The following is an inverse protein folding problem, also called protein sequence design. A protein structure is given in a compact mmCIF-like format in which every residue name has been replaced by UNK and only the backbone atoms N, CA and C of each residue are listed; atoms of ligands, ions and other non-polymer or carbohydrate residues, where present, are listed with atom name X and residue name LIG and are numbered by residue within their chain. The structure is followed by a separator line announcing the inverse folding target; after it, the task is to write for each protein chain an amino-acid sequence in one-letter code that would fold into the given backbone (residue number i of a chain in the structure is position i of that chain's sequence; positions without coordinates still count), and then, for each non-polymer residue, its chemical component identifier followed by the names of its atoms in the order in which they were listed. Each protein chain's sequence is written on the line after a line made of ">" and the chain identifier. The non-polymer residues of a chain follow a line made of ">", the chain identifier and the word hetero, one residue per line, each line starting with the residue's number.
data_IF_158717019632
#
_entry.id   IF_158717019632
#
_cell.length_a   1.000
_cell.length_b   1.000
_cell.length_c   1.000
_cell.angle_alpha   90.00
_cell.angle_beta   90.00
_cell.angle_gamma   90.00
#
_symmetry.space_group_name_H-M   'P 1'
#
loop_
_entity.id
_entity.type
_entity.pdbx_description
1 polymer ?
#
# COMPACT_ATOMS: atom_id res chain seq x y z
N UNK A 1 -65.20 -33.55 108.50
CA UNK A 1 -64.62 -34.51 107.17
C UNK A 1 -65.40 -34.51 105.99
N UNK A 2 -67.12 -34.65 105.81
CA UNK A 2 -67.91 -34.20 104.41
C UNK A 2 -67.16 -32.89 103.81
N UNK A 3 -67.15 -31.91 104.33
CA UNK A 3 -66.27 -30.47 103.65
C UNK A 3 -65.14 -30.88 102.89
N UNK A 4 -64.14 -31.93 103.67
CA UNK A 4 -63.05 -32.13 103.12
C UNK A 4 -62.99 -33.33 102.08
N UNK A 5 -63.92 -34.07 101.95
CA UNK A 5 -64.21 -34.80 100.82
C UNK A 5 -64.67 -34.21 99.61
N UNK A 6 -65.45 -33.64 99.69
CA UNK A 6 -66.75 -32.54 98.99
C UNK A 6 -65.50 -31.31 98.03
N UNK A 7 -64.55 -30.99 98.82
CA UNK A 7 -63.25 -30.57 98.31
C UNK A 7 -62.12 -30.79 97.35
N UNK A 8 -61.77 -32.17 97.74
CA UNK A 8 -61.03 -33.21 97.45
C UNK A 8 -61.26 -33.52 95.78
N UNK A 9 -63.05 -34.10 95.73
CA UNK A 9 -63.63 -34.18 94.91
C UNK A 9 -63.52 -33.10 93.59
N UNK A 10 -63.68 -31.76 94.29
CA UNK A 10 -64.01 -30.48 93.24
C UNK A 10 -62.55 -30.57 92.74
N UNK A 11 -61.39 -30.73 93.78
CA UNK A 11 -60.15 -30.56 93.39
C UNK A 11 -59.75 -32.07 92.33
N UNK A 12 -60.15 -32.73 92.21
CA UNK A 12 -59.63 -33.88 91.10
C UNK A 12 -60.99 -33.56 89.95
N UNK A 13 -61.86 -33.08 89.75
CA UNK A 13 -62.75 -32.60 88.80
C UNK A 13 -61.64 -31.55 88.22
N UNK A 14 -61.15 -30.25 89.39
CA UNK A 14 -60.49 -29.21 88.50
C UNK A 14 -59.15 -29.88 87.78
N UNK A 15 -58.73 -30.92 88.11
CA UNK A 15 -57.17 -31.53 87.86
C UNK A 15 -58.11 -32.31 86.13
N UNK A 16 -58.61 -32.89 86.27
CA UNK A 16 -59.52 -33.96 85.05
C UNK A 16 -59.45 -32.86 83.96
N UNK A 17 -60.66 -31.26 84.42
CA UNK A 17 -60.85 -30.32 83.41
C UNK A 17 -59.50 -29.68 82.89
N UNK A 18 -58.16 -29.53 83.68
CA UNK A 18 -56.84 -28.93 83.82
C UNK A 18 -56.44 -29.89 82.07
N UNK A 19 -56.65 -31.66 82.79
CA UNK A 19 -55.54 -32.12 82.02
C UNK A 19 -56.07 -32.02 80.80
N UNK A 20 -57.57 -32.13 80.71
CA UNK A 20 -58.67 -31.80 79.40
C UNK A 20 -58.18 -31.19 78.41
N UNK A 21 -58.10 -29.43 78.97
CA UNK A 21 -57.68 -28.64 78.56
C UNK A 21 -56.06 -28.69 78.22
N UNK A 22 -55.16 -29.27 78.74
CA UNK A 22 -53.53 -29.06 78.28
C UNK A 22 -53.84 -30.40 76.98
N UNK A 23 -54.39 -31.49 77.27
CA UNK A 23 -54.45 -32.84 76.07
C UNK A 23 -55.34 -31.75 74.38
N UNK A 24 -55.69 -30.95 74.49
CA UNK A 24 -56.47 -29.93 73.54
C UNK A 24 -55.47 -29.19 73.04
N UNK A 25 -54.76 -28.48 74.02
CA UNK A 25 -53.86 -27.37 73.24
C UNK A 25 -52.67 -28.08 73.24
N UNK A 26 -52.23 -29.45 73.79
CA UNK A 26 -50.83 -29.85 72.65
C UNK A 26 -51.45 -30.88 71.62
N UNK A 27 -52.81 -31.09 71.69
CA UNK A 27 -53.60 -31.08 69.71
C UNK A 27 -53.68 -30.84 69.24
N UNK A 28 -54.09 -29.56 69.77
CA UNK A 28 -54.32 -28.07 68.65
C UNK A 28 -52.72 -27.77 68.48
N UNK A 29 -51.86 -27.80 69.20
CA UNK A 29 -49.95 -27.12 68.91
C UNK A 29 -49.66 -28.12 68.01
N UNK A 30 -49.75 -29.58 68.02
CA UNK A 30 -49.16 -30.30 67.04
C UNK A 30 -50.11 -30.45 65.78
N UNK A 31 -51.15 -30.28 65.57
CA UNK A 31 -51.77 -29.77 64.43
C UNK A 31 -51.63 -28.60 63.30
N UNK A 32 -51.34 -27.46 64.49
CA UNK A 32 -50.50 -26.48 63.55
C UNK A 32 -49.35 -26.29 63.41
N UNK A 33 -48.22 -27.19 64.56
CA UNK A 33 -46.80 -27.40 63.92
C UNK A 33 -47.00 -28.64 62.68
N UNK A 34 -47.53 -29.33 62.24
CA UNK A 34 -47.59 -30.12 61.45
C UNK A 34 -48.65 -29.15 59.82
N UNK A 35 -49.31 -28.65 59.92
CA UNK A 35 -49.54 -27.70 58.88
C UNK A 35 -48.55 -26.65 58.71
N UNK A 36 -47.90 -25.78 59.82
CA UNK A 36 -46.17 -25.10 59.89
C UNK A 36 -45.60 -26.06 58.48
N UNK A 37 -45.49 -26.98 59.07
CA UNK A 37 -44.56 -27.99 58.56
C UNK A 37 -44.87 -28.66 56.84
N UNK A 38 -46.03 -28.52 56.80
CA UNK A 38 -46.68 -28.92 55.37
C UNK A 38 -46.65 -27.69 54.38
N UNK A 39 -46.63 -26.36 55.24
CA UNK A 39 -46.75 -25.24 54.59
C UNK A 39 -45.00 -25.11 53.89
N UNK A 40 -44.13 -24.77 54.88
CA UNK A 40 -42.84 -24.89 54.94
C UNK A 40 -42.03 -25.99 53.60
N UNK A 41 -42.98 -27.10 53.82
CA UNK A 41 -42.52 -28.29 52.70
C UNK A 41 -42.59 -27.58 51.23
N UNK A 42 -44.17 -26.55 51.03
CA UNK A 42 -44.85 -26.62 50.04
C UNK A 42 -43.71 -25.29 49.61
N UNK A 43 -43.03 -24.62 50.51
CA UNK A 43 -42.54 -23.19 50.00
C UNK A 43 -40.88 -23.60 49.43
N UNK A 44 -40.32 -24.50 50.28
CA UNK A 44 -39.85 -25.19 49.77
C UNK A 44 -39.43 -25.80 48.69
N UNK A 45 -40.09 -26.24 48.44
CA UNK A 45 -40.91 -27.03 46.93
C UNK A 45 -40.57 -25.86 45.44
N UNK A 46 -42.00 -24.65 46.00
CA UNK A 46 -42.19 -23.37 45.14
C UNK A 46 -40.48 -22.76 44.78
N UNK A 47 -39.86 -22.89 45.90
CA UNK A 47 -38.43 -22.07 45.48
C UNK A 47 -37.59 -22.98 45.00
N UNK A 48 -37.46 -24.38 45.23
CA UNK A 48 -36.74 -24.95 44.37
C UNK A 48 -37.63 -25.08 43.01
N UNK A 49 -38.49 -24.87 42.74
CA UNK A 49 -38.84 -24.55 41.01
C UNK A 49 -38.81 -23.67 40.65
N UNK A 50 -39.20 -22.15 41.16
CA UNK A 50 -38.40 -20.84 41.20
C UNK A 50 -37.18 -20.94 40.92
N UNK A 51 -35.77 -21.66 41.61
CA UNK A 51 -34.54 -21.72 41.28
C UNK A 51 -34.65 -22.38 39.41
N UNK A 52 -34.95 -24.03 39.71
CA UNK A 52 -34.93 -24.19 38.14
C UNK A 52 -35.59 -23.08 37.12
N UNK A 53 -36.55 -22.65 37.01
CA UNK A 53 -37.11 -22.17 35.70
C UNK A 53 -36.05 -20.42 35.79
N UNK A 54 -35.46 -20.06 36.70
CA UNK A 54 -34.43 -19.06 36.95
C UNK A 54 -33.17 -19.24 35.79
N UNK A 55 -32.83 -20.90 36.67
CA UNK A 55 -31.77 -21.19 35.60
C UNK A 55 -32.01 -21.90 34.57
N UNK A 56 -33.30 -22.06 34.19
CA UNK A 56 -33.04 -22.31 32.53
C UNK A 56 -33.57 -21.01 31.64
N UNK A 57 -34.14 -20.15 32.16
CA UNK A 57 -34.15 -18.82 31.89
C UNK A 57 -32.53 -18.05 31.26
N UNK A 58 -31.85 -18.46 32.17
CA UNK A 58 -30.10 -17.82 32.26
C UNK A 58 -29.61 -18.69 31.80
N UNK A 59 -29.71 -20.03 30.96
CA UNK A 59 -29.08 -20.77 29.95
C UNK A 59 -29.96 -20.44 28.40
N UNK A 60 -31.08 -20.56 28.45
CA UNK A 60 -31.57 -19.70 27.18
C UNK A 60 -31.22 -18.18 27.09
N UNK A 61 -30.52 -17.18 27.57
CA UNK A 61 -30.06 -16.23 27.70
C UNK A 61 -28.82 -16.12 27.34
N UNK A 62 -28.11 -16.90 27.70
CA UNK A 62 -26.56 -17.26 27.46
C UNK A 62 -26.70 -17.93 25.92
N UNK A 63 -27.04 -19.11 25.53
CA UNK A 63 -27.86 -19.06 24.16
C UNK A 63 -27.92 -18.43 23.06
N UNK A 64 -28.89 -17.65 23.71
CA UNK A 64 -29.04 -16.53 22.61
C UNK A 64 -28.22 -15.64 22.12
N UNK A 65 -27.35 -15.41 23.69
CA UNK A 65 -26.00 -13.96 23.57
C UNK A 65 -25.03 -15.07 22.99
N UNK A 66 -24.37 -16.41 22.65
CA UNK A 66 -23.54 -16.66 21.95
C UNK A 66 -24.04 -16.72 20.63
N UNK A 67 -25.31 -17.36 20.02
CA UNK A 67 -26.32 -17.03 18.82
C UNK A 67 -25.43 -15.63 18.30
N UNK A 68 -26.13 -15.06 18.83
CA UNK A 68 -25.64 -13.12 19.02
C UNK A 68 -23.79 -12.54 18.28
N UNK A 69 -23.38 -13.18 19.24
CA UNK A 69 -22.06 -13.20 18.81
C UNK A 69 -21.35 -14.09 18.03
N UNK A 70 -22.42 -15.15 17.59
CA UNK A 70 -22.04 -15.71 16.48
C UNK A 70 -22.01 -14.74 15.23
N UNK A 71 -23.67 -14.53 15.11
CA UNK A 71 -24.41 -13.93 14.17
C UNK A 71 -23.12 -12.43 14.01
N UNK A 72 -22.54 -11.90 14.76
CA UNK A 72 -21.48 -10.95 14.89
C UNK A 72 -20.22 -11.31 14.23
N UNK A 73 -19.69 -11.97 14.79
CA UNK A 73 -18.74 -12.73 13.68
C UNK A 73 -18.95 -12.89 12.37
N UNK A 74 -19.93 -13.58 11.89
CA UNK A 74 -20.25 -13.72 10.58
C UNK A 74 -20.98 -12.30 9.83
N UNK A 75 -21.33 -11.14 10.48
CA UNK A 75 -21.30 -10.15 9.88
C UNK A 75 -19.85 -9.32 9.89
N UNK A 76 -18.95 -9.71 10.56
CA UNK A 76 -17.95 -8.90 10.57
C UNK A 76 -17.02 -9.43 9.30
N UNK A 77 -16.76 -10.47 9.46
CA UNK A 77 -16.78 -11.76 8.00
C UNK A 77 -17.54 -11.11 6.70
N UNK A 78 -18.41 -11.35 6.43
CA UNK A 78 -19.26 -10.48 5.34
C UNK A 78 -18.54 -9.19 5.21
N UNK A 79 -18.76 -8.14 6.10
CA UNK A 79 -18.22 -6.87 5.65
C UNK A 79 -16.49 -7.01 5.38
N UNK A 80 -15.82 -8.03 5.95
CA UNK A 80 -14.19 -8.18 5.42
C UNK A 80 -13.91 -8.64 4.09
N UNK A 81 -14.93 -9.31 3.81
CA UNK A 81 -14.97 -9.77 2.67
C UNK A 81 -16.08 -9.24 1.11
N UNK A 82 -17.06 -8.48 1.72
CA UNK A 82 -17.42 -7.22 1.05
C UNK A 82 -16.49 -5.74 0.43
N UNK A 83 -15.77 -5.62 1.21
CA UNK A 83 -14.39 -4.67 1.24
C UNK A 83 -13.48 -5.25 0.08
N UNK A 84 -13.22 -6.46 0.48
CA UNK A 84 -11.93 -7.80 -0.78
C UNK A 84 -12.72 -7.72 -2.09
N UNK A 85 -13.84 -7.36 -1.85
CA UNK A 85 -14.70 -7.64 -3.58
C UNK A 85 -14.77 -5.80 -4.22
N UNK A 86 -15.11 -5.36 -3.38
CA UNK A 86 -15.22 -3.57 -4.21
C UNK A 86 -13.87 -3.36 -4.53
N UNK A 87 -12.34 -3.77 -3.66
CA UNK A 87 -10.90 -3.60 -3.79
C UNK A 87 -10.79 -4.01 -4.97
N UNK A 88 -11.25 -5.73 -5.11
CA UNK A 88 -10.81 -6.45 -6.52
C UNK A 88 -11.69 -5.39 -7.66
N UNK A 89 -13.21 -5.11 -7.58
CA UNK A 89 -13.87 -4.21 -8.56
C UNK A 89 -12.97 -3.08 -9.09
N UNK A 90 -12.61 -2.20 -8.02
CA UNK A 90 -11.64 -0.83 -8.62
C UNK A 90 -10.45 -1.62 -8.99
N UNK A 91 -9.47 -2.14 -8.19
CA UNK A 91 -8.72 -2.15 -9.44
C UNK A 91 -8.85 -3.11 -10.57
N UNK A 92 -9.35 -3.81 -10.96
CA UNK A 92 -10.35 -4.49 -12.20
C UNK A 92 -10.64 -3.27 -13.47
N UNK A 93 -12.10 -2.06 -12.67
CA UNK A 93 -11.77 -1.14 -13.35
C UNK A 93 -10.65 -0.63 -13.59
N UNK A 94 -9.76 -0.25 -13.13
CA UNK A 94 -8.30 0.37 -13.31
C UNK A 94 -7.39 -0.08 -13.92
N UNK A 95 -7.23 -1.32 -14.21
CA UNK A 95 -6.96 -2.43 -15.50
C UNK A 95 -7.33 -2.29 -16.27
N UNK A 96 -8.96 -1.90 -16.83
CA UNK A 96 -9.67 -2.07 -17.41
C UNK A 96 -9.59 -0.89 -18.38
N UNK A 97 -9.56 0.69 -17.55
CA UNK A 97 -9.26 1.56 -18.26
C UNK A 97 -7.82 1.70 -18.51
N UNK A 98 -6.87 1.17 -18.48
CA UNK A 98 -5.22 0.96 -18.61
C UNK A 98 -5.22 0.78 -19.81
N UNK A 99 -6.02 -0.89 -20.39
CA UNK A 99 -6.13 -1.28 -21.10
C UNK A 99 -7.50 -0.81 -22.20
N UNK A 100 -7.67 0.34 -22.33
CA UNK A 100 -8.67 0.66 -23.07
C UNK A 100 -8.05 2.14 -23.54
N UNK A 101 -6.99 2.71 -22.44
CA UNK A 101 -6.11 4.02 -23.13
C UNK A 101 -4.89 3.12 -24.46
N UNK A 102 -3.95 2.05 -23.42
CA UNK A 102 -3.56 1.52 -24.50
C UNK A 102 -4.14 1.25 -25.87
N UNK A 103 -5.13 0.54 -26.04
CA UNK A 103 -5.88 0.35 -26.97
C UNK A 103 -6.11 1.36 -28.00
N UNK A 104 -6.62 2.83 -27.40
CA UNK A 104 -6.27 3.99 -28.03
C UNK A 104 -5.04 4.14 -28.77
N UNK A 105 -4.25 3.64 -27.94
CA UNK A 105 -2.99 4.64 -28.24
C UNK A 105 -2.25 3.63 -29.49
N UNK A 106 -2.75 2.46 -29.32
CA UNK A 106 -2.55 1.07 -30.04
C UNK A 106 -2.93 1.80 -31.85
N UNK A 107 -4.73 2.08 -31.59
CA UNK A 107 -5.14 2.88 -32.77
C UNK A 107 -4.34 3.76 -33.31
N UNK A 108 -4.12 4.67 -32.40
CA UNK A 108 -3.42 6.13 -33.65
C UNK A 108 -1.72 6.08 -33.90
N UNK A 109 -0.91 4.91 -33.18
CA UNK A 109 -0.01 4.22 -33.48
C UNK A 109 -0.08 3.50 -34.58
N UNK A 110 -1.30 2.64 -35.18
CA UNK A 110 -1.78 2.03 -36.15
C UNK A 110 -1.57 2.83 -37.49
N UNK A 111 -2.84 3.98 -37.04
CA UNK A 111 -3.26 5.16 -38.23
C UNK A 111 -1.88 5.76 -39.06
N UNK A 112 -0.94 6.08 -37.61
CA UNK A 112 0.57 6.72 -37.95
C UNK A 112 1.17 5.96 -38.99
N UNK A 113 1.45 4.55 -38.14
CA UNK A 113 2.05 3.63 -39.79
C UNK A 113 1.76 3.50 -40.90
N UNK A 114 -0.08 3.72 -40.69
CA UNK A 114 -0.57 3.47 -42.18
C UNK A 114 -0.28 4.54 -43.28
N UNK A 115 -0.18 6.14 -42.54
CA UNK A 115 -0.10 7.23 -43.25
C UNK A 115 1.83 7.34 -43.49
N UNK A 116 2.25 7.15 -42.45
CA UNK A 116 3.73 6.63 -43.02
C UNK A 116 4.30 5.82 -44.37
N UNK A 117 3.42 4.86 -44.33
CA UNK A 117 3.48 3.50 -45.18
C UNK A 117 3.07 4.35 -46.40
N UNK A 118 1.78 5.00 -46.66
CA UNK A 118 1.05 5.60 -47.89
C UNK A 118 2.44 6.93 -48.10
N UNK A 119 3.03 7.53 -46.83
CA UNK A 119 3.69 8.72 -47.79
C UNK A 119 5.16 7.60 -48.21
N UNK A 120 5.85 6.74 -47.81
CA UNK A 120 6.99 6.04 -48.17
C UNK A 120 6.72 5.60 -50.06
N UNK A 121 5.40 4.72 -50.04
CA UNK A 121 5.04 4.40 -51.29
C UNK A 121 4.61 5.86 -52.00
N UNK A 122 4.11 6.84 -52.02
CA UNK A 122 4.14 7.90 -52.86
C UNK A 122 5.57 8.56 -53.11
N UNK A 123 6.50 8.20 -52.03
CA UNK A 123 8.38 9.04 -52.44
C UNK A 123 8.56 7.92 -52.99
N UNK A 124 8.52 6.57 -52.91
CA UNK A 124 9.05 5.56 -53.59
C UNK A 124 8.75 5.66 -55.13
N UNK A 125 6.97 5.72 -55.69
CA UNK A 125 6.76 6.19 -56.70
C UNK A 125 7.35 7.48 -57.39
N UNK A 126 7.39 8.79 -56.96
CA UNK A 126 8.41 9.84 -57.52
C UNK A 126 9.93 9.57 -57.90
N UNK A 127 10.37 8.65 -57.11
CA UNK A 127 11.82 8.64 -57.06
C UNK A 127 12.00 7.80 -58.61
N UNK A 128 11.06 6.49 -58.42
CA UNK A 128 11.15 5.72 -59.80
C UNK A 128 10.64 6.70 -61.06
N UNK A 129 9.62 7.91 -60.76
CA UNK A 129 9.68 8.52 -62.35
C UNK A 129 10.80 9.73 -62.43
N UNK A 130 11.62 9.81 -61.12
CA UNK A 130 12.73 10.66 -61.29
C UNK A 130 13.74 9.96 -62.13
N UNK A 131 13.74 8.99 -61.87
CA UNK A 131 14.77 7.59 -62.23
C UNK A 131 14.36 7.61 -63.95
N UNK A 132 13.24 7.27 -64.38
CA UNK A 132 12.78 6.75 -65.42
C UNK A 132 13.44 8.48 -66.17
N UNK A 133 12.88 9.82 -65.45
CA UNK A 133 13.14 10.89 -66.23
C UNK A 133 15.14 11.11 -66.94
N UNK A 134 15.54 11.00 -65.43
CA UNK A 134 17.44 10.57 -65.80
C UNK A 134 17.40 9.80 -67.06
N UNK A 135 17.27 8.57 -67.07
CA UNK A 135 17.99 7.69 -68.20
C UNK A 135 16.68 8.02 -69.50
N UNK A 136 15.86 8.79 -69.58
CA UNK A 136 15.28 9.08 -70.72
C UNK A 136 16.25 10.30 -71.22
N UNK A 137 16.82 11.40 -70.22
CA UNK A 137 18.18 12.68 -70.24
C UNK A 137 18.83 11.89 -70.90
N UNK A 138 19.79 11.04 -70.12
CA UNK A 138 20.63 10.59 -70.47
C UNK A 138 21.06 10.07 -71.72
N UNK A 139 19.50 8.99 -72.08
CA UNK A 139 19.42 8.51 -73.57
C UNK A 139 19.76 9.64 -74.55
N UNK A 140 18.69 10.87 -74.63
CA UNK A 140 18.88 11.88 -75.22
C UNK A 140 20.43 12.47 -75.22
N UNK A 141 20.98 12.78 -74.44
CA UNK A 141 22.68 13.41 -74.06
C UNK A 141 23.16 12.03 -75.05
N UNK A 142 22.79 11.07 -74.79
CA UNK A 142 24.03 10.22 -75.78
C UNK A 142 23.61 10.42 -77.05
N UNK A 143 22.70 10.92 -77.42
CA UNK A 143 22.22 10.40 -79.21
C UNK A 143 22.67 12.17 -79.53
N UNK A 144 22.90 13.19 -78.32
CA UNK A 144 22.90 14.23 -78.78
C UNK A 144 24.70 14.39 -78.77
N UNK A 145 25.31 13.61 -78.56
CA UNK A 145 26.42 13.35 -78.22
C UNK A 145 27.27 12.44 -79.38
N UNK A 146 26.66 11.24 -79.79
CA UNK A 146 27.10 10.70 -80.88
C UNK A 146 26.95 11.69 -81.97
N UNK A 147 26.01 12.61 -81.79
CA UNK A 147 25.56 13.97 -82.80
C UNK A 147 27.24 14.97 -83.09
N UNK A 148 26.99 15.11 -81.71
CA UNK A 148 28.57 16.19 -81.44
C UNK A 148 29.84 15.31 -82.27
N UNK A 149 30.01 14.44 -81.87
CA UNK A 149 31.07 13.67 -82.47
C UNK A 149 30.99 12.82 -83.79
N UNK A 150 29.75 12.87 -84.15
CA UNK A 150 29.66 13.34 -85.79
C UNK A 150 30.08 14.52 -86.42
N UNK A 151 29.64 15.59 -85.35
CA UNK A 151 30.14 17.18 -86.24
C UNK A 151 31.67 17.47 -86.26
N UNK A 152 32.26 16.53 -84.79
CA UNK A 152 33.62 17.30 -84.66
C UNK A 152 34.82 15.82 -85.79
N UNK A 153 34.32 14.58 -86.02
CA UNK A 153 34.86 14.09 -87.02
C UNK A 153 34.78 15.12 -88.25
N UNK A 154 33.97 15.59 -88.66
CA UNK A 154 33.21 16.19 -90.23
C UNK A 154 34.25 17.97 -90.13
N UNK A 155 34.42 18.35 -88.75
CA UNK A 155 35.27 19.69 -88.48
C UNK A 155 36.56 19.28 -88.07
N UNK A 156 36.90 18.43 -87.77
CA UNK A 156 38.41 17.32 -88.06
C UNK A 156 39.16 17.62 -89.27
N UNK A 157 38.45 17.63 -90.32
CA UNK A 157 38.15 17.70 -91.67
C UNK A 157 38.88 19.68 -92.35
N UNK A 158 37.65 20.05 -91.19
CA UNK A 158 38.38 21.50 -91.70
C UNK A 158 39.20 21.97 -91.02
N UNK A 159 40.11 21.75 -89.95
CA UNK A 159 40.71 22.23 -89.00
C UNK A 159 42.62 22.29 -89.03
N UNK A 160 42.26 21.52 -90.43
CA UNK A 160 44.11 20.98 -91.04
C UNK A 160 44.01 22.81 -91.44
N UNK A 161 43.53 23.59 -91.92
CA UNK A 161 43.61 24.75 -93.03
C UNK A 161 43.91 26.11 -92.20
N UNK A 162 43.30 25.79 -90.65
CA UNK A 162 43.07 27.67 -90.13
C UNK A 162 44.69 27.98 -89.26
N UNK A 163 45.56 26.64 -88.74
CA UNK A 163 46.56 27.58 -87.54
C UNK A 163 47.81 28.34 -88.08
N UNK A 164 47.85 28.87 -89.19
CA UNK A 164 48.82 29.85 -89.57
C UNK A 164 48.58 31.43 -89.13
N UNK A 165 47.28 31.84 -88.52
CA UNK A 165 47.39 33.29 -88.57
C UNK A 165 47.93 34.36 -87.68
N UNK A 166 48.11 33.01 -86.01
CA UNK A 166 48.83 33.63 -85.02
C UNK A 166 49.98 33.90 -84.80
N UNK A 167 50.96 33.75 -85.27
CA UNK A 167 52.60 34.08 -85.57
C UNK A 167 52.31 35.55 -86.13
N UNK A 168 51.82 36.64 -86.86
CA UNK A 168 52.35 37.56 -86.93
C UNK A 168 52.09 38.63 -86.51
N UNK A 169 51.68 38.90 -85.09
CA UNK A 169 51.35 39.84 -83.99
C UNK A 169 51.98 40.27 -83.43
N UNK A 170 53.52 39.48 -83.24
CA UNK A 170 54.92 39.61 -82.43
C UNK A 170 56.16 40.20 -83.27
N UNK A 171 56.14 40.47 -84.30
CA UNK A 171 57.01 41.56 -84.78
C UNK A 171 56.76 42.98 -85.33
N UNK A 172 56.58 43.78 -84.31
CA UNK A 172 56.25 45.15 -84.73
C UNK A 172 56.45 46.00 -83.61
N UNK A 173 57.75 47.29 -83.70
CA UNK A 173 57.66 48.38 -82.02
C UNK A 173 58.90 48.06 -81.58
N UNK A 174 59.92 47.93 -82.42
CA UNK A 174 61.22 49.28 -82.91
C UNK A 174 61.39 49.78 -81.31
N UNK A 175 62.85 49.83 -80.62
CA UNK A 175 63.81 50.34 -81.09
C UNK A 175 63.96 51.90 -80.19
N UNK A 176 64.86 52.23 -79.27
CA UNK A 176 65.86 52.85 -79.17
C UNK A 176 65.44 54.16 -79.27
N UNK A 177 65.85 55.25 -78.57
CA UNK A 177 66.28 56.70 -78.53
C UNK A 177 66.21 57.59 -77.41
N UNK A 178 67.87 58.29 -76.49
CA UNK A 178 67.61 59.30 -76.11
C UNK A 178 66.48 60.38 -75.25
N UNK A 179 66.35 59.71 -73.94
CA UNK A 179 65.65 60.85 -73.22
C UNK A 179 65.86 61.69 -73.31
N UNK A 180 65.36 63.16 -73.83
CA UNK A 180 64.89 64.16 -73.31
C UNK A 180 64.07 64.28 -72.00
N UNK A 181 64.08 65.00 -71.33
CA UNK A 181 63.18 65.44 -69.89
C UNK A 181 61.21 65.45 -70.78
N UNK A 182 61.00 65.95 -71.79
CA UNK A 182 60.08 65.62 -72.52
C UNK A 182 59.63 64.08 -72.57
N UNK A 183 60.93 63.34 -73.35
CA UNK A 183 60.13 62.26 -73.23
C UNK A 183 60.06 61.14 -71.84
N UNK A 184 61.42 61.02 -71.16
CA UNK A 184 60.97 60.91 -69.40
C UNK A 184 58.94 61.13 -69.22
N UNK A 185 58.80 62.54 -69.49
CA UNK A 185 57.27 62.71 -68.92
C UNK A 185 56.27 62.51 -70.08
N UNK A 186 56.44 61.45 -71.07
CA UNK A 186 55.70 61.16 -71.79
C UNK A 186 55.30 59.57 -71.67
N UNK A 187 56.76 59.06 -71.22
CA UNK A 187 56.82 57.31 -70.59
C UNK A 187 55.99 57.45 -68.96
N UNK A 188 56.20 58.29 -68.78
CA UNK A 188 55.42 58.63 -67.23
C UNK A 188 53.83 58.86 -67.71
N UNK A 189 53.50 59.46 -68.79
CA UNK A 189 52.24 59.76 -68.99
C UNK A 189 51.58 58.34 -69.67
N UNK A 190 52.34 57.40 -70.73
CA UNK A 190 51.82 56.48 -70.84
C UNK A 190 51.62 55.12 -69.46
N UNK A 191 52.96 54.83 -68.34
CA UNK A 191 52.59 54.62 -67.86
C UNK A 191 51.58 54.60 -66.80
N UNK A 192 51.44 55.72 -66.07
CA UNK A 192 50.02 56.76 -65.87
C UNK A 192 48.86 55.72 -66.72
N UNK A 193 48.71 55.94 -67.13
CA UNK A 193 47.35 55.15 -68.29
C UNK A 193 47.43 53.96 -68.01
N UNK A 194 48.53 52.99 -68.55
CA UNK A 194 48.36 51.75 -68.38
C UNK A 194 47.72 51.11 -67.08
N UNK A 195 48.21 52.15 -66.08
CA UNK A 195 47.93 51.68 -64.43
C UNK A 195 46.47 52.50 -64.05
N UNK A 196 45.99 53.11 -64.87
CA UNK A 196 44.27 53.44 -65.26
C UNK A 196 43.87 52.53 -65.25
N UNK A 197 43.80 51.92 -66.42
CA UNK A 197 43.35 51.18 -67.54
C UNK A 197 43.14 49.69 -66.81
N UNK A 198 44.41 49.50 -66.26
CA UNK A 198 44.65 48.23 -65.01
C UNK A 198 43.23 48.47 -63.76
N UNK A 199 43.92 49.66 -63.40
CA UNK A 199 42.84 50.14 -61.92
C UNK A 199 41.18 49.58 -62.57
N UNK A 200 40.76 50.06 -63.61
CA UNK A 200 39.59 50.39 -64.27
C UNK A 200 39.03 49.20 -64.36
N UNK A 201 40.02 48.26 -64.87
CA UNK A 201 39.28 46.28 -65.05
C UNK A 201 39.21 45.88 -63.67
N UNK A 202 40.21 46.26 -62.54
CA UNK A 202 40.24 45.59 -61.31
C UNK A 202 38.73 46.21 -60.98
N UNK A 203 38.62 47.68 -60.70
CA UNK A 203 37.36 47.99 -60.15
C UNK A 203 35.98 47.15 -61.00
N UNK A 204 35.78 46.80 -62.22
CA UNK A 204 35.07 45.96 -62.98
C UNK A 204 34.89 44.67 -62.40
N UNK A 205 36.08 43.98 -62.49
CA UNK A 205 36.29 42.97 -62.06
C UNK A 205 35.28 42.69 -60.63
N UNK A 206 35.64 42.88 -59.58
CA UNK A 206 35.66 43.08 -58.47
C UNK A 206 33.66 42.97 -58.12
N UNK A 207 33.56 43.92 -59.33
CA UNK A 207 32.10 44.60 -59.09
C UNK A 207 30.96 43.79 -59.89
N UNK A 208 31.98 42.52 -60.88
CA UNK A 208 31.11 41.58 -61.24
C UNK A 208 31.27 40.42 -60.37
N UNK A 209 31.99 40.23 -60.06
CA UNK A 209 32.54 39.27 -58.89
C UNK A 209 31.26 38.64 -57.69
N UNK A 210 30.94 40.36 -57.73
CA UNK A 210 29.34 40.48 -56.44
C UNK A 210 28.27 40.34 -56.91
N UNK A 211 27.86 40.87 -58.71
CA UNK A 211 26.59 40.98 -59.15
C UNK A 211 26.07 39.30 -59.34
N UNK A 212 26.92 38.11 -59.60
CA UNK A 212 26.69 36.80 -60.03
C UNK A 212 26.54 35.88 -58.90
N UNK A 213 26.78 36.15 -57.59
CA UNK A 213 26.40 35.30 -56.71
C UNK A 213 24.93 35.53 -55.40
N UNK A 214 24.40 36.21 -56.11
CA UNK A 214 23.05 37.18 -55.09
C UNK A 214 21.63 35.90 -55.44
N UNK A 215 22.20 35.31 -56.50
CA UNK A 215 20.84 34.68 -56.91
C UNK A 215 20.39 33.41 -56.06
N UNK A 216 21.49 32.78 -54.98
CA UNK A 216 21.36 31.63 -54.00
C UNK A 216 20.57 31.53 -53.14
N UNK A 217 19.81 32.00 -52.67
CA UNK A 217 18.94 32.39 -51.39
C UNK A 217 17.94 32.82 -51.23
N UNK A 218 16.81 32.70 -52.13
CA UNK A 218 15.20 32.87 -51.36
C UNK A 218 14.87 31.55 -51.24
N UNK A 219 15.17 30.58 -49.78
CA UNK A 219 13.77 29.99 -49.20
C UNK A 219 12.46 30.52 -48.79
N UNK A 220 11.73 30.35 -49.87
CA UNK A 220 10.44 30.58 -49.50
C UNK A 220 9.73 29.59 -48.04
N UNK A 221 9.01 31.14 -47.20
CA UNK A 221 8.47 30.23 -45.96
C UNK A 221 7.63 31.15 -46.27
N UNK A 222 6.35 31.29 -46.75
CA UNK A 222 4.89 31.86 -46.77
C UNK A 222 4.50 30.98 -45.59
N UNK A 223 4.47 32.36 -43.97
CA UNK A 223 3.52 31.56 -43.20
C UNK A 223 2.57 32.93 -42.82
N UNK A 224 1.45 32.96 -43.00
CA UNK A 224 0.51 33.59 -42.77
C UNK A 224 0.34 33.95 -40.99
N UNK A 225 -0.07 35.52 -41.14
CA UNK A 225 -0.63 35.80 -39.99
C UNK A 225 -0.67 37.04 -39.20
N UNK A 226 -1.42 37.99 -39.59
CA UNK A 226 -2.37 39.20 -38.70
C UNK A 226 -1.08 39.50 -37.46
N UNK A 227 -0.95 41.28 -37.43
CA UNK A 227 -1.43 41.86 -36.95
C UNK A 227 -1.01 43.51 -37.27
N UNK A 228 -2.65 43.71 -37.28
CA UNK A 228 -2.79 45.49 -38.03
C UNK A 228 -3.24 46.37 -36.66
N UNK A 229 -2.63 47.26 -36.66
CA UNK A 229 -2.94 48.76 -35.78
C UNK A 229 -1.86 49.42 -35.49
N UNK A 230 -2.65 50.87 -36.82
CA UNK A 230 -2.07 52.49 -36.05
C UNK A 230 -0.96 52.73 -35.69
N UNK A 231 -0.35 53.44 -36.54
CA UNK A 231 -0.20 54.90 -37.09
C UNK A 231 0.94 55.51 -35.88
N UNK A 232 1.86 56.15 -36.03
CA UNK A 232 1.69 57.92 -36.80
C UNK A 232 3.27 58.24 -37.27
N UNK A 233 3.36 59.57 -37.68
CA UNK A 233 3.93 60.56 -37.51
C UNK A 233 5.57 60.88 -38.54
N UNK A 234 4.96 60.58 -40.11
CA UNK A 234 5.76 61.96 -40.86
C UNK A 234 6.67 63.01 -40.23
N UNK A 235 7.54 63.11 -40.50
CA UNK A 235 8.56 64.32 -40.78
C UNK A 235 10.07 64.48 -41.70
N UNK A 236 9.68 63.82 -43.12
CA UNK A 236 10.18 65.45 -43.82
C UNK A 236 11.53 66.04 -43.43
N UNK A 237 12.00 65.63 -44.43
CA UNK A 237 13.55 66.69 -44.83
C UNK A 237 14.73 65.66 -45.67
N UNK A 238 14.92 66.49 -46.63
CA UNK A 238 15.37 65.86 -47.72
C UNK A 238 16.61 66.46 -48.25
N UNK A 239 17.70 65.51 -49.74
CA UNK A 239 18.50 65.65 -50.01
C UNK A 239 19.75 64.58 -49.49
N UNK A 240 20.01 63.51 -50.44
CA UNK A 240 20.46 63.12 -51.31
C UNK A 240 20.52 62.59 -52.65
N UNK A 241 21.03 62.99 -53.66
CA UNK A 241 20.75 62.83 -55.51
C UNK A 241 22.30 61.65 -55.21
N UNK A 242 21.69 60.59 -55.09
CA UNK A 242 22.34 59.58 -55.50
C UNK A 242 22.26 59.14 -57.34
N UNK A 243 22.53 60.12 -58.19
CA UNK A 243 22.43 59.63 -59.37
C UNK A 243 23.00 58.10 -59.62
N UNK A 244 22.44 57.72 -60.66
CA UNK A 244 22.98 56.31 -61.24
C UNK A 244 23.84 56.81 -62.14
N UNK A 245 25.00 57.09 -61.75
CA UNK A 245 25.87 56.59 -62.82
C UNK A 245 26.30 55.67 -63.27
N UNK A 246 25.60 54.93 -64.45
CA UNK A 246 25.79 54.07 -65.51
C UNK A 246 26.47 54.59 -66.21
N UNK A 247 27.71 55.15 -66.45
CA UNK A 247 28.89 55.74 -67.26
C UNK A 247 29.51 54.72 -68.30
N UNK A 248 28.40 54.35 -69.19
CA UNK A 248 29.24 54.27 -70.53
C UNK A 248 29.81 55.19 -70.62
N UNK A 249 31.10 54.88 -70.97
CA UNK A 249 31.97 55.75 -71.54
C UNK A 249 33.10 55.67 -72.62
N UNK A 250 32.41 56.00 -73.91
CA UNK A 250 33.15 56.09 -75.42
C UNK A 250 34.81 56.22 -75.10
N UNK A 251 35.99 55.53 -76.76
CA UNK A 251 36.51 55.47 -76.36
C UNK A 251 37.78 57.35 -76.76
N UNK A 252 37.68 58.37 -75.96
CA UNK A 252 38.35 59.44 -76.07
C UNK A 252 38.21 60.00 -75.03
N UNK A 253 38.42 59.70 -74.08
CA UNK A 253 39.32 61.01 -72.93
C UNK A 253 40.50 60.84 -72.74
N UNK A 254 41.17 62.25 -72.87
CA UNK A 254 42.29 62.74 -72.78
C UNK A 254 42.61 62.41 -71.00
N UNK A 255 43.57 61.67 -70.82
CA UNK A 255 44.05 60.94 -69.46
C UNK A 255 44.28 62.34 -69.22
N UNK A 256 42.97 63.03 -67.54
CA UNK A 256 43.55 63.92 -66.85
C UNK A 256 43.71 63.92 -66.18
N UNK A 257 44.73 64.66 -65.18
CA UNK A 257 44.81 64.84 -63.91
C UNK A 257 43.56 64.56 -62.28
N UNK A 258 43.97 63.53 -62.03
CA UNK A 258 42.91 63.41 -61.19
C UNK A 258 41.91 62.04 -61.57
N UNK A 259 42.37 61.64 -62.48
CA UNK A 259 41.32 60.08 -62.65
C UNK A 259 42.18 58.59 -62.49
N UNK A 260 43.67 58.82 -61.64
CA UNK A 260 43.64 57.54 -61.45
C UNK A 260 43.54 58.06 -59.56
N UNK A 261 43.42 58.89 -59.03
CA UNK A 261 43.21 59.32 -57.66
C UNK A 261 41.61 58.75 -57.39
N UNK A 262 40.69 59.18 -58.58
CA UNK A 262 39.08 58.42 -58.32
C UNK A 262 38.68 57.47 -58.34
N UNK A 263 40.35 56.85 -59.40
CA UNK A 263 39.78 55.26 -59.64
C UNK A 263 40.38 54.46 -58.55
N UNK A 264 41.38 55.00 -57.71
CA UNK A 264 41.67 54.18 -56.19
C UNK A 264 40.85 54.64 -55.48
N UNK A 265 40.49 55.88 -55.26
CA UNK A 265 39.09 56.03 -54.31
C UNK A 265 37.91 55.11 -54.53
N UNK A 266 37.52 54.80 -55.76
CA UNK A 266 36.95 53.63 -55.83
C UNK A 266 36.81 52.35 -55.80
N UNK A 267 38.09 51.99 -56.13
CA UNK A 267 38.95 50.38 -55.49
C UNK A 267 38.65 50.30 -53.81
N UNK A 268 39.07 51.79 -53.25
CA UNK A 268 39.10 51.77 -52.28
C UNK A 268 37.45 51.26 -51.10
N UNK A 269 37.02 52.35 -51.93
CA UNK A 269 35.13 52.29 -51.30
C UNK A 269 34.67 50.94 -51.98
N UNK A 270 34.70 49.96 -53.16
CA UNK A 270 34.30 48.84 -53.19
C UNK A 270 34.99 47.85 -52.25
N UNK A 271 36.48 48.06 -52.21
CA UNK A 271 37.00 47.11 -50.80
C UNK A 271 36.32 47.59 -49.38
N UNK A 272 36.26 48.68 -48.98
CA UNK A 272 35.17 48.69 -47.82
C UNK A 272 33.66 48.17 -47.98
N UNK A 273 33.26 48.08 -48.88
CA UNK A 273 31.96 47.64 -49.25
C UNK A 273 31.50 45.98 -48.79
N UNK A 274 33.04 45.17 -49.61
CA UNK A 274 33.10 43.83 -49.61
C UNK A 274 33.46 43.46 -48.15
N UNK A 275 34.44 44.31 -47.35
CA UNK A 275 35.09 44.03 -46.10
C UNK A 275 33.66 43.86 -45.29
N UNK A 276 33.25 45.29 -45.32
CA UNK A 276 31.62 45.40 -44.43
C UNK A 276 30.57 44.30 -44.79
N UNK A 277 29.91 43.96 -46.11
CA UNK A 277 29.12 42.73 -46.23
C UNK A 277 29.83 41.23 -45.91
N UNK A 278 31.13 41.21 -46.12
CA UNK A 278 31.62 39.95 -45.59
C UNK A 278 31.48 39.71 -43.91
N UNK A 279 31.39 40.71 -43.22
CA UNK A 279 31.51 41.23 -41.76
C UNK A 279 29.82 40.72 -41.39
N UNK A 280 29.08 41.40 -42.54
CA UNK A 280 27.74 41.07 -42.01
C UNK A 280 27.34 40.03 -42.15
N UNK A 281 27.52 39.33 -42.99
CA UNK A 281 27.13 37.64 -43.65
C UNK A 281 27.86 36.87 -42.78
N UNK A 282 28.92 36.91 -41.76
CA UNK A 282 29.88 36.00 -40.69
C UNK A 282 28.96 36.45 -39.45
N UNK A 283 28.34 38.18 -38.97
CA UNK A 283 27.68 38.62 -38.29
C UNK A 283 26.41 37.82 -38.23
N UNK A 284 25.71 37.87 -39.50
CA UNK A 284 24.26 37.00 -39.88
C UNK A 284 24.26 35.81 -39.37
N UNK A 285 25.33 35.40 -39.71
CA UNK A 285 25.59 33.46 -39.79
C UNK A 285 25.67 33.36 -37.78
N UNK A 286 26.75 34.15 -37.61
CA UNK A 286 27.04 33.90 -35.97
C UNK A 286 25.41 34.16 -35.14
N UNK A 287 24.57 35.09 -35.38
CA UNK A 287 23.33 35.57 -34.93
C UNK A 287 22.89 34.73 -34.76
N UNK A 288 22.55 33.65 -36.59
CA UNK A 288 21.26 32.82 -36.60
C UNK A 288 21.56 31.43 -35.93
N UNK A 289 23.42 31.23 -35.89
CA UNK A 289 23.66 29.85 -34.93
C UNK A 289 23.15 30.08 -33.40
N UNK A 290 23.70 31.45 -33.12
CA UNK A 290 22.73 31.56 -31.48
C UNK A 290 22.07 31.29 -31.16
N UNK A 291 20.80 31.95 -32.10
CA UNK A 291 19.62 31.56 -32.78
C UNK A 291 19.03 30.34 -31.84
N UNK A 292 19.26 29.52 -32.86
CA UNK A 292 19.18 28.22 -32.97
C UNK A 292 19.53 27.23 -31.80
N UNK A 293 20.87 27.93 -30.93
CA UNK A 293 21.67 27.30 -29.67
C UNK A 293 20.20 27.97 -28.86
N UNK A 294 19.98 28.79 -29.01
CA UNK A 294 19.28 29.08 -27.80
C UNK A 294 17.61 28.99 -27.88
N UNK A 295 17.70 28.67 -28.86
CA UNK A 295 15.52 27.70 -28.80
C UNK A 295 16.47 26.12 -28.96
N UNK A 296 17.76 25.69 -28.90
CA UNK A 296 17.62 24.20 -28.32
C UNK A 296 17.98 24.17 -26.98
N UNK A 297 18.07 25.75 -26.33
CA UNK A 297 18.68 25.79 -24.51
C UNK A 297 17.10 25.59 -23.79
N UNK A 298 16.12 26.55 -25.04
CA UNK A 298 14.80 26.33 -24.63
C UNK A 298 13.92 25.11 -24.34
N UNK A 299 14.04 24.35 -25.57
CA UNK A 299 13.74 22.93 -25.47
C UNK A 299 14.14 21.93 -24.86
N UNK A 300 15.51 21.98 -24.06
CA UNK A 300 16.03 21.15 -23.04
C UNK A 300 15.80 21.57 -21.86
N UNK A 301 15.21 23.28 -21.88
CA UNK A 301 15.05 23.31 -20.16
C UNK A 301 13.07 23.01 -20.13
N UNK A 302 12.79 22.88 -20.92
CA UNK A 302 11.21 22.23 -21.18
C UNK A 302 11.44 20.77 -20.91
N UNK A 303 12.29 20.32 -21.13
CA UNK A 303 12.00 19.01 -21.04
C UNK A 303 12.68 18.62 -19.64
N UNK A 304 13.68 19.43 -19.18
CA UNK A 304 14.16 19.40 -17.59
C UNK A 304 12.78 19.49 -16.58
N UNK A 305 12.16 20.69 -16.77
CA UNK A 305 10.81 21.00 -16.12
C UNK A 305 9.65 20.26 -16.31
N UNK A 306 9.75 19.29 -17.22
CA UNK A 306 9.01 17.83 -17.33
C UNK A 306 9.04 16.73 -16.25
N UNK A 307 10.68 16.43 -16.95
CA UNK A 307 11.25 15.72 -16.05
C UNK A 307 11.43 16.17 -14.50
N UNK A 308 11.39 16.98 -13.72
CA UNK A 308 11.58 17.69 -12.61
C UNK A 308 10.15 17.19 -11.88
N UNK A 309 8.94 17.42 -13.05
CA UNK A 309 7.51 17.59 -12.54
C UNK A 309 7.20 16.02 -12.55
N UNK A 310 7.83 14.91 -13.26
CA UNK A 310 7.43 14.01 -13.00
C UNK A 310 8.54 13.05 -12.34
N UNK A 311 9.54 13.96 -11.98
CA UNK A 311 10.11 13.41 -10.53
C UNK A 311 9.51 13.24 -9.25
N UNK A 312 9.23 14.63 -9.27
CA UNK A 312 8.15 15.02 -7.67
C UNK A 312 6.84 14.35 -7.43
N UNK A 313 6.41 13.82 -8.75
CA UNK A 313 4.90 12.56 -9.11
C UNK A 313 5.29 11.68 -8.40
N UNK A 314 6.49 11.05 -8.95
CA UNK A 314 6.95 10.01 -8.61
C UNK A 314 7.40 9.76 -6.78
N UNK A 315 7.96 11.04 -6.91
CA UNK A 315 8.61 11.15 -5.18
C UNK A 315 7.46 11.12 -4.16
N UNK A 316 6.21 11.29 -4.26
CA UNK A 316 5.07 11.41 -3.62
C UNK A 316 4.20 10.49 -3.76
N UNK A 317 4.24 9.72 -4.79
CA UNK A 317 3.84 8.04 -4.92
C UNK A 317 4.72 7.45 -3.84
N UNK A 318 5.81 7.26 -4.17
CA UNK A 318 6.97 6.59 -3.57
C UNK A 318 6.45 6.67 -1.96
N UNK A 319 6.63 7.89 -1.38
CA UNK A 319 6.02 8.16 -0.31
C UNK A 319 4.74 7.73 0.11
N UNK A 320 3.74 7.45 -0.70
CA UNK A 320 2.72 7.48 -0.58
C UNK A 320 2.34 5.88 -0.29
N UNK A 321 3.17 5.44 -1.12
CA UNK A 321 2.90 3.12 -1.05
C UNK A 321 4.29 3.20 0.14
N UNK A 322 5.02 4.04 0.91
CA UNK A 322 5.87 3.82 1.92
C UNK A 322 5.02 3.94 2.74
N UNK A 323 4.16 4.77 2.95
CA UNK A 323 3.32 5.09 4.56
C UNK A 323 2.22 4.34 4.16
N UNK A 324 1.24 3.99 3.00
CA UNK A 324 0.78 2.50 3.35
C UNK A 324 1.34 1.36 3.83
N UNK A 325 2.32 0.95 3.39
CA UNK A 325 3.65 -0.21 3.48
C UNK A 325 3.57 -0.40 5.20
N UNK A 326 4.00 1.19 5.60
CA UNK A 326 4.08 1.11 7.32
C UNK A 326 3.00 1.04 8.23
N UNK A 327 1.82 1.48 7.23
CA UNK A 327 0.55 1.33 8.30
C UNK A 327 -0.17 -0.09 8.24
N UNK A 328 0.20 -0.84 7.40
CA UNK A 328 0.13 -2.25 7.24
C UNK A 328 0.73 -3.36 8.21
N UNK A 329 1.62 -2.48 8.37
CA UNK A 329 2.87 -3.43 8.62
C UNK A 329 2.71 -3.17 10.33
N UNK A 330 2.12 -2.04 10.44
CA UNK A 330 1.53 -1.60 12.28
C UNK A 330 0.21 -2.76 12.39
N UNK A 331 -0.72 -2.38 11.23
CA UNK A 331 -1.91 -3.06 11.71
C UNK A 331 -1.67 -4.69 11.67
N UNK A 332 -0.56 -4.95 10.97
CA UNK A 332 -0.15 -6.68 11.27
C UNK A 332 0.43 -7.25 12.55
N UNK A 333 0.99 -6.04 12.81
CA UNK A 333 1.76 -5.96 14.17
C UNK A 333 0.64 -6.21 15.24
N UNK A 334 0.13 -5.01 15.26
CA UNK A 334 -1.57 -4.94 16.66
C UNK A 334 -2.47 -6.06 16.08
N UNK A 335 -2.43 -6.14 14.92
CA UNK A 335 -3.48 -7.79 14.89
C UNK A 335 -2.30 -8.99 15.67
N UNK A 336 -1.29 -9.52 15.43
CA UNK A 336 -0.45 -10.46 15.85
C UNK A 336 -0.06 -9.92 17.65
N UNK A 337 -0.16 -9.19 17.74
CA UNK A 337 -0.27 -8.88 19.69
C UNK A 337 -1.33 -9.23 20.14
N UNK A 338 -2.42 -8.96 19.45
CA UNK A 338 -3.51 -9.37 19.90
C UNK A 338 -4.42 -10.21 19.92
N UNK A 339 -3.85 -11.33 18.65
CA UNK A 339 -3.70 -12.47 18.93
C UNK A 339 -2.81 -13.12 19.95
N UNK A 340 -1.63 -13.28 19.96
CA UNK A 340 -0.68 -13.53 20.94
C UNK A 340 -1.08 -13.56 22.62
N UNK A 341 -1.64 -11.87 22.47
CA UNK A 341 -2.39 -11.78 24.21
C UNK A 341 -3.81 -12.76 24.06
N UNK A 342 -4.96 -12.72 23.56
CA UNK A 342 -5.79 -13.83 23.83
C UNK A 342 -5.19 -15.29 23.87
N UNK A 343 -4.11 -16.09 23.38
CA UNK A 343 -3.51 -17.17 23.40
C UNK A 343 -2.93 -17.48 24.60
N UNK A 344 -2.41 -16.31 25.08
CA UNK A 344 -1.56 -16.37 26.38
C UNK A 344 -2.58 -15.79 27.61
N UNK A 345 -3.54 -15.31 27.58
CA UNK A 345 -4.90 -15.43 28.50
C UNK A 345 -5.61 -16.54 28.50
N UNK A 346 -6.11 -17.38 27.42
CA UNK A 346 -6.54 -18.30 26.69
C UNK A 346 -5.59 -19.84 27.74
N UNK A 347 -4.36 -19.36 27.95
CA UNK A 347 -3.44 -20.30 28.25
C UNK A 347 -3.42 -20.34 29.79
N UNK A 348 -3.51 -19.01 30.24
CA UNK A 348 -3.71 -18.92 32.11
C UNK A 348 -4.86 -19.43 32.52
N UNK A 349 -5.98 -19.28 31.73
CA UNK A 349 -7.37 -19.91 31.92
C UNK A 349 -7.70 -20.95 32.11
N UNK A 350 -6.85 -21.85 30.86
CA UNK A 350 -6.81 -23.40 30.95
C UNK A 350 -6.03 -23.62 32.11
N UNK A 351 -4.58 -22.91 32.73
CA UNK A 351 -4.00 -23.53 33.58
C UNK A 351 -4.08 -23.31 34.88
N UNK A 352 -5.35 -21.82 35.15
CA UNK A 352 -6.10 -22.44 36.45
C UNK A 352 -7.17 -23.08 36.67
N UNK A 353 -7.95 -23.52 35.16
CA UNK A 353 -8.83 -24.74 35.13
C UNK A 353 -8.14 -25.76 35.68
N UNK A 354 -6.68 -26.30 35.00
CA UNK A 354 -6.22 -27.21 35.97
C UNK A 354 -6.40 -27.18 37.23
N UNK A 355 -5.57 -26.24 37.55
CA UNK A 355 -5.26 -25.88 39.00
C UNK A 355 -6.28 -26.45 40.01
N UNK A 356 -7.76 -25.59 39.33
CA UNK A 356 -8.73 -26.33 40.40
C UNK A 356 -9.18 -27.38 40.59
N UNK A 357 -9.42 -28.20 39.37
CA UNK A 357 -9.04 -29.34 39.08
C UNK A 357 -8.59 -30.27 39.87
N UNK A 358 -7.34 -30.21 40.01
CA UNK A 358 -6.11 -30.63 40.63
C UNK A 358 -6.62 -30.60 42.46
N UNK A 359 -6.89 -29.35 42.69
CA UNK A 359 -7.07 -29.14 43.98
C UNK A 359 -8.77 -30.18 44.10
N UNK A 360 -9.71 -30.42 43.65
CA UNK A 360 -10.54 -30.77 43.48
C UNK A 360 -10.59 -32.13 43.91
N UNK A 361 -9.31 -32.88 42.82
CA UNK A 361 -9.15 -34.24 42.41
C UNK A 361 -8.32 -35.08 44.45
N UNK A 362 -7.96 -33.88 44.64
CA UNK A 362 -6.90 -34.11 45.87
C UNK A 362 -7.93 -34.12 47.35
N UNK A 363 -8.68 -33.24 47.16
CA UNK A 363 -9.90 -33.18 48.08
C UNK A 363 -10.83 -34.27 48.47
N UNK A 364 -11.14 -34.78 46.84
CA UNK A 364 -11.82 -35.86 46.82
C UNK A 364 -10.65 -36.98 47.42
N UNK A 365 -9.75 -37.65 46.84
CA UNK A 365 -8.92 -38.56 47.43
C UNK A 365 -8.27 -38.55 48.98
N UNK A 366 -8.67 -36.88 49.75
CA UNK A 366 -8.40 -37.03 50.86
C UNK A 366 -9.78 -37.78 51.55
N UNK A 367 -11.09 -37.02 51.05
CA UNK A 367 -12.05 -37.31 51.50
C UNK A 367 -12.39 -38.85 51.83
N UNK A 368 -12.07 -39.78 50.06
CA UNK A 368 -11.84 -41.07 50.11
C UNK A 368 -11.37 -41.79 51.16
N UNK A 369 -9.82 -41.11 51.81
CA UNK A 369 -9.37 -41.76 53.07
C UNK A 369 -9.90 -41.69 54.08
N UNK A 370 -10.41 -40.59 54.41
CA UNK A 370 -11.09 -40.44 55.82
C UNK A 370 -12.61 -41.14 55.87
N UNK A 371 -13.01 -41.55 54.68
CA UNK A 371 -13.87 -42.47 54.55
C UNK A 371 -13.87 -44.00 54.91
N UNK A 372 -12.90 -44.44 54.34
CA UNK A 372 -12.20 -45.76 54.74
C UNK A 372 -11.71 -45.68 55.36
N UNK A 373 -11.24 -44.36 56.84
CA UNK A 373 -10.51 -44.64 58.33
C UNK A 373 -11.58 -44.57 59.03
N UNK A 374 -12.81 -43.97 58.41
CA UNK A 374 -14.41 -44.08 59.53
C UNK A 374 -15.03 -45.10 59.24
N UNK A 375 -14.53 -46.32 57.67
CA UNK A 375 -15.01 -47.47 57.72
C UNK A 375 -14.52 -48.31 58.73
N UNK A 376 -13.41 -48.17 58.83
CA UNK A 376 -12.21 -49.72 59.26
C UNK A 376 -12.73 -49.10 60.74
N UNK A 377 -12.69 -48.14 61.42
CA UNK A 377 -12.74 -47.59 63.00
C UNK A 377 -14.32 -47.97 63.28
N UNK A 378 -15.60 -47.74 62.25
CA UNK A 378 -16.81 -48.31 62.81
C UNK A 378 -16.54 -49.97 62.73
N UNK A 379 -15.75 -50.91 61.95
CA UNK A 379 -15.66 -52.26 61.26
C UNK A 379 -14.93 -52.91 62.82
N UNK A 380 -14.41 -51.93 63.32
CA UNK A 380 -13.47 -52.77 64.70
C UNK A 380 -14.32 -52.44 65.86
N UNK A 381 -15.03 -51.15 65.95
CA UNK A 381 -16.23 -50.84 66.88
C UNK A 381 -17.25 -52.24 66.96
N UNK A 382 -17.82 -52.81 65.61
CA UNK A 382 -18.88 -53.43 65.77
C UNK A 382 -17.99 -54.75 65.80
N UNK A 383 -16.70 -55.32 65.48
CA UNK A 383 -16.55 -56.32 66.12
C UNK A 383 -16.28 -57.06 67.87
N UNK A 384 -15.84 -55.78 67.95
CA UNK A 384 -15.83 -55.92 70.02
C UNK A 384 -16.90 -55.88 70.49
N UNK A 385 -17.93 -55.09 69.72
CA UNK A 385 -19.29 -55.07 70.44
C UNK A 385 -19.91 -56.59 70.19
N UNK A 386 -19.39 -57.51 69.22
CA UNK A 386 -19.83 -58.63 68.80
C UNK A 386 -19.15 -59.38 70.01
N UNK A 387 -18.17 -59.05 70.35
CA UNK A 387 -16.84 -59.88 71.31
C UNK A 387 -17.61 -59.85 72.39
N UNK A 388 -18.02 -58.77 72.65
CA UNK A 388 -18.66 -58.09 74.15
C UNK A 388 -19.99 -59.27 74.35
N UNK A 389 -21.08 -59.46 73.20
CA UNK A 389 -22.01 -59.91 73.07
C UNK A 389 -22.12 -61.40 73.23
N UNK A 390 -20.84 -62.17 72.55
CA UNK A 390 -20.66 -63.39 72.57
C UNK A 390 -19.86 -63.74 74.46
N UNK A 391 -18.84 -62.83 74.94
CA UNK A 391 -18.83 -62.81 76.37
C UNK A 391 -19.91 -62.33 77.55
N UNK A 392 -21.31 -62.05 77.06
CA UNK A 392 -22.71 -62.07 77.73
C UNK A 392 -23.44 -63.51 77.81
N UNK A 393 -23.05 -64.01 76.57
CA UNK A 393 -23.35 -65.06 76.14
C UNK A 393 -23.36 -66.15 77.03
N UNK A 394 -21.78 -66.00 76.90
CA UNK A 394 -21.15 -67.29 77.38
C UNK A 394 -21.73 -66.99 79.22
N UNK A 395 -21.13 -65.92 79.79
CA UNK A 395 -21.74 -65.04 81.07
C UNK A 395 -23.50 -65.85 81.42
N UNK A 396 -24.02 -65.63 80.31
CA UNK A 396 -25.49 -66.18 80.76
C UNK A 396 -25.74 -68.22 80.81
N UNK A 397 -24.49 -68.45 80.15
CA UNK A 397 -24.87 -69.48 80.10
C UNK A 397 -24.53 -70.38 81.44
N UNK A 398 -23.23 -69.57 81.66
CA UNK A 398 -22.28 -70.34 82.99
C UNK A 398 -23.51 -69.77 84.46
N UNK A 399 -23.73 -69.00 84.33
CA UNK A 399 -25.12 -68.35 85.11
C UNK A 399 -26.20 -69.57 84.87
N UNK A 400 -26.69 -69.97 84.41
CA UNK A 400 -27.78 -71.04 84.04
C UNK A 400 -27.10 -72.19 84.89
N UNK A 401 -25.87 -72.59 84.31
CA UNK A 401 -25.59 -73.87 84.79
C UNK A 401 -25.23 -73.56 86.08
N UNK A 402 -25.11 -72.50 86.81
CA UNK A 402 -24.99 -72.25 88.23
C UNK A 402 -26.03 -72.18 88.89
N UNK A 403 -26.85 -72.13 88.54
CA UNK A 403 -28.87 -71.49 88.99
C UNK A 403 -29.10 -73.40 88.76
N UNK A 404 -28.83 -74.12 87.94
CA UNK A 404 -29.17 -75.75 86.87
C UNK A 404 -28.42 -76.54 88.62
N UNK A 405 -27.20 -75.82 88.58
CA UNK A 405 -26.51 -76.87 89.76
C UNK A 405 -26.70 -76.57 91.20
N UNK A 406 -27.09 -75.43 91.32
CA UNK A 406 -27.75 -74.87 92.67
C UNK A 406 -29.21 -75.34 93.16
N UNK A 407 -30.25 -75.76 91.62
CA UNK A 407 -31.35 -76.58 92.09
C UNK A 407 -30.78 -77.75 92.13
N UNK A 408 -30.00 -78.43 91.58
CA UNK A 408 -29.68 -80.19 91.45
C UNK A 408 -29.10 -80.19 93.20
N UNK A 409 -28.46 -79.65 93.69
CA UNK A 409 -27.86 -79.47 95.24
C UNK A 409 -28.93 -79.27 96.31
N UNK A 410 -29.79 -78.43 96.08
CA UNK A 410 -30.83 -78.27 96.42
C UNK A 410 -32.10 -78.98 96.22
N UNK A 411 -32.03 -80.21 95.21
CA UNK A 411 -32.98 -81.01 94.84
C UNK A 411 -32.56 -82.27 95.64
N UNK A 412 -31.21 -82.29 95.54
CA UNK A 412 -30.47 -83.75 96.61
C UNK A 412 -30.32 -83.47 97.97
N UNK A 413 -29.92 -81.93 98.22
CA UNK A 413 -30.26 -81.80 99.78
C UNK A 413 -31.75 -81.95 100.33
N UNK A 414 -32.95 -81.85 99.06
CA UNK A 414 -33.96 -81.93 99.89
C UNK A 414 -34.59 -83.93 99.84
N UNK A 415 -33.81 -84.54 98.86
CA UNK A 415 -34.37 -86.01 98.79
C UNK A 415 -33.52 -86.63 100.21
N UNK A 416 -32.20 -85.69 100.29
CA UNK A 416 -31.52 -86.42 101.19
C UNK A 416 -31.43 -85.92 102.98
N UNK A 417 -32.66 -85.72 103.57
CA UNK A 417 -33.14 -85.97 104.79
C UNK A 417 -33.84 -85.88 105.60
N UNK A 418 -34.65 -86.59 106.05
CA UNK A 418 -35.82 -86.09 107.01
C UNK A 418 -34.83 -85.83 108.32
N UNK A 419 -35.80 -84.99 109.08
CA UNK A 419 -35.54 -84.91 110.36
C UNK A 419 -35.10 -83.92 110.89
N UNK A 420 -35.94 -82.30 111.69
CA UNK A 420 -35.44 -82.12 113.55
C UNK A 420 -34.64 -80.79 113.15
N UNK A 421 -34.47 -79.79 113.06
CA UNK A 421 -35.05 -78.71 114.07
C UNK A 421 -33.81 -78.47 115.53
N UNK A 422 -33.27 -77.58 115.88
CA UNK A 422 -33.53 -75.85 115.89
C UNK A 422 -32.98 -75.25 116.62
N UNK A 423 -32.70 -73.88 116.39
CA UNK A 423 -32.50 -72.75 117.20
C UNK A 423 -30.93 -72.43 117.63
N UNK A 424 -30.51 -71.27 117.92
CA UNK A 424 -31.08 -69.79 117.43
C UNK A 424 -29.74 -69.03 117.92
N UNK A 425 -29.76 -67.68 116.81
CA UNK A 425 -29.38 -66.45 117.88
C UNK A 425 -27.71 -66.24 117.86
N UNK A 426 -27.26 -64.72 117.69
CA UNK A 426 -27.28 -63.56 117.65
C UNK A 426 -26.46 -62.87 116.92
N UNK A 427 -25.99 -61.67 116.49
CA UNK A 427 -26.69 -60.81 116.05
C UNK A 427 -25.92 -59.70 115.43
N UNK A 428 -26.22 -58.62 114.75
CA UNK A 428 -25.82 -57.01 114.50
C UNK A 428 -24.79 -56.97 113.82
N UNK A 429 -24.61 -55.62 113.23
CA UNK A 429 -25.00 -54.40 112.54
C UNK A 429 -24.47 -54.14 111.43
N UNK A 430 -25.28 -53.18 110.85
CA UNK A 430 -25.56 -51.98 110.06
C UNK A 430 -24.38 -51.67 109.50
N UNK A 431 -24.75 -50.86 108.00
CA UNK A 431 -24.08 -50.03 107.38
C UNK A 431 -24.24 -49.43 106.30
N UNK A 432 -25.23 -48.11 106.19
CA UNK A 432 -25.70 -47.77 104.74
C UNK A 432 -24.41 -46.87 104.11
N UNK A 433 -25.11 -46.60 102.94
CA UNK A 433 -25.00 -44.90 102.14
C UNK A 433 -25.30 -45.85 100.45
N UNK A 434 -26.17 -45.31 99.76
CA UNK A 434 -26.91 -43.94 99.43
C UNK A 434 -26.11 -43.41 98.10
N UNK A 435 -26.55 -43.88 96.99
CA UNK A 435 -27.46 -42.43 95.87
C UNK A 435 -26.01 -41.89 95.21
N UNK A 436 -26.49 -41.60 93.29
CA UNK A 436 -26.80 -40.78 92.78
C UNK A 436 -25.78 -41.07 91.36
N UNK A 437 -26.56 -41.34 90.09
CA UNK A 437 -27.23 -40.12 89.45
C UNK A 437 -26.35 -39.59 87.82
N UNK A 438 -26.68 -39.77 87.12
CA UNK A 438 -26.49 -39.71 85.20
C UNK A 438 -25.67 -38.56 85.60
N UNK A 439 -24.87 -38.70 84.69
CA UNK A 439 -24.44 -37.45 83.66
C UNK A 439 -23.39 -38.19 82.68
N UNK A 440 -23.25 -37.93 81.39
CA UNK A 440 -22.50 -37.76 79.83
C UNK A 440 -22.60 -38.33 78.97
N UNK A 441 -23.79 -38.42 78.25
CA UNK A 441 -24.10 -38.58 76.85
C UNK A 441 -24.20 -36.87 75.94
N UNK A 442 -22.99 -36.25 75.44
CA UNK A 442 -23.21 -34.85 74.40
C UNK A 442 -21.84 -35.04 74.10
N UNK A 443 -21.29 -35.03 72.75
CA UNK A 443 -20.54 -34.42 72.14
C UNK A 443 -19.42 -36.07 72.29
N UNK A 444 -19.33 -36.46 70.72
CA UNK A 444 -18.98 -35.81 69.58
C UNK A 444 -19.07 -36.43 68.02
#
# INVERSE_FOLDING_TARGET
>A
RQKLEAQEQIMRQMEREKNMLIEELTAQNTRLSNELQKSNATEQQLSAQLHEIKEQCNRRTLSIQDHVNSLESLKNELRLILDKKNELENRLHMTTNERENLSIALSEASERIHILERSTKEQDTKYQMTVQTLDRLERENGTLSERLESFDSQRSLHSELNHHSSLLQEMNGEEDSGATKDEASQLVLKEAQSVYKQLKTLCQTLRSTHHDDDSGLHSDMSFSSLDNTMASVSMAAPNSVTEATSASMTVNDKFSRGMLSAAADELVHIIMNLDAMQFKTMFEQTRSMLMEQEEELKKKNDIIMQLESKLSVRDVELQSTIEERNQAREDASHSTLAQDETVIQARKDRDAAIERRTKAEVELAKNRVELMQANSQLLEAIQQKVELLQQLEQWQIDMHELIEEQMKNKLIESSTKPQQQQQSASGSATGSRKSRLLDLFYHR
#
